data_IF_152947650516
#
_entry.id   IF_152947650516
#
_cell.length_a   1.000
_cell.length_b   1.000
_cell.length_c   1.000
_cell.angle_alpha   90.00
_cell.angle_beta   90.00
_cell.angle_gamma   90.00
#
_symmetry.space_group_name_H-M   'P 1'
#
loop_
_entity.id
_entity.type
_entity.pdbx_description
1 polymer ?
#
# COMPACT_ATOMS: atom_id res chain seq x y z
N UNK A 1 -16.40 43.08 -42.05
CA UNK A 1 -15.83 43.00 -40.65
C UNK A 1 -16.45 41.68 -40.64
N UNK A 2 -15.72 40.62 -40.95
CA UNK A 2 -16.44 38.74 -40.55
C UNK A 2 -15.55 39.19 -39.02
N UNK A 3 -17.21 38.55 -38.46
CA UNK A 3 -17.02 37.96 -36.71
C UNK A 3 -16.39 36.40 -36.75
N UNK A 4 -15.00 36.69 -36.48
CA UNK A 4 -14.20 34.90 -36.52
C UNK A 4 -15.00 34.69 -35.36
N UNK A 5 -15.22 33.45 -35.59
CA UNK A 5 -15.97 32.61 -34.46
C UNK A 5 -14.82 32.03 -33.59
N UNK A 6 -14.56 32.41 -32.29
CA UNK A 6 -13.40 31.82 -31.08
C UNK A 6 -14.28 30.61 -30.99
N UNK A 7 -13.57 29.12 -31.56
CA UNK A 7 -13.92 27.84 -31.27
C UNK A 7 -13.42 27.65 -29.70
N UNK A 8 -14.34 27.63 -28.78
CA UNK A 8 -13.74 26.82 -27.69
C UNK A 8 -13.31 25.95 -27.91
N UNK A 9 -12.22 25.61 -27.62
CA UNK A 9 -12.03 24.07 -27.05
C UNK A 9 -12.18 24.11 -25.77
N UNK A 10 -12.64 22.92 -25.03
CA UNK A 10 -13.19 22.17 -24.70
C UNK A 10 -12.40 21.35 -23.81
N UNK A 11 -11.39 21.68 -23.27
CA UNK A 11 -9.95 20.82 -22.58
C UNK A 11 -10.79 19.72 -21.66
N UNK A 12 -11.37 18.84 -22.21
CA UNK A 12 -11.32 17.55 -21.31
C UNK A 12 -10.74 16.82 -20.71
N UNK A 13 -10.09 17.06 -19.29
CA UNK A 13 -9.29 16.28 -18.38
C UNK A 13 -10.11 14.80 -17.83
N UNK A 14 -10.28 13.77 -18.57
CA UNK A 14 -11.09 12.85 -18.56
C UNK A 14 -10.13 11.97 -17.43
N UNK A 15 -10.88 11.93 -16.40
CA UNK A 15 -10.07 11.00 -15.36
C UNK A 15 -9.89 9.15 -15.94
N UNK A 16 -8.87 8.50 -15.53
CA UNK A 16 -8.65 7.02 -16.16
C UNK A 16 -9.34 6.57 -15.65
N UNK A 17 -9.75 5.21 -16.33
CA UNK A 17 -11.11 4.46 -15.84
C UNK A 17 -10.70 3.47 -15.41
N UNK A 18 -9.48 2.81 -15.11
CA UNK A 18 -8.83 2.57 -13.76
C UNK A 18 -8.45 2.58 -12.38
N UNK A 19 -9.09 4.28 -12.19
CA UNK A 19 -9.54 4.47 -11.07
C UNK A 19 -10.43 4.50 -10.94
N UNK A 20 -11.11 4.33 -9.61
CA UNK A 20 -12.50 4.52 -8.96
C UNK A 20 -13.08 5.99 -9.04
N UNK A 21 -14.11 5.91 -9.44
CA UNK A 21 -15.59 6.59 -9.87
C UNK A 21 -15.11 7.56 -8.46
N UNK A 22 -15.03 7.65 -7.37
CA UNK A 22 -15.14 7.90 -6.38
C UNK A 22 -14.04 7.11 -5.56
N UNK A 23 -13.74 7.94 -4.11
CA UNK A 23 -12.60 7.64 -3.70
C UNK A 23 -12.61 8.54 -1.98
N UNK A 24 -12.38 7.51 -1.32
CA UNK A 24 -11.89 8.50 -0.13
C UNK A 24 -11.51 9.02 -0.13
N UNK A 25 -11.36 10.26 0.95
CA UNK A 25 -10.27 11.49 0.90
C UNK A 25 -9.90 11.59 2.28
N UNK A 26 -8.66 12.25 2.24
CA UNK A 26 -8.03 12.51 3.69
C UNK A 26 -8.67 13.64 4.28
N UNK A 27 -9.60 14.25 3.63
CA UNK A 27 -9.94 15.68 4.14
C UNK A 27 -11.81 15.72 3.47
N UNK A 28 -12.21 16.20 4.32
CA UNK A 28 -14.13 16.73 4.20
C UNK A 28 -13.89 17.68 2.94
N UNK A 29 -12.44 18.60 2.38
CA UNK A 29 -12.34 19.49 1.72
C UNK A 29 -12.14 18.36 -0.30
N UNK A 30 -13.39 18.46 -1.00
CA UNK A 30 -13.09 17.26 -2.25
C UNK A 30 -12.01 17.69 -3.00
N UNK A 31 -10.97 18.69 -2.83
CA UNK A 31 -9.64 18.37 -3.69
C UNK A 31 -8.48 17.81 -2.92
N UNK A 32 -8.63 16.92 -2.23
CA UNK A 32 -7.30 16.58 -1.08
C UNK A 32 -7.26 15.30 -1.30
N UNK A 33 -5.97 14.50 -1.30
CA UNK A 33 -5.94 13.42 -1.70
C UNK A 33 -4.76 12.80 -0.37
N UNK A 34 -4.62 11.67 -0.03
CA UNK A 34 -3.59 11.13 0.96
C UNK A 34 -2.24 11.80 0.90
N UNK A 35 -1.85 12.26 -0.82
CA UNK A 35 -0.79 12.41 -1.05
C UNK A 35 -0.15 14.12 -0.80
N UNK A 36 0.85 14.23 -0.25
CA UNK A 36 1.63 15.78 -0.01
C UNK A 36 1.10 16.75 -1.41
N UNK A 37 0.80 17.73 -0.91
CA UNK A 37 1.02 18.49 -2.37
C UNK A 37 2.49 19.03 -3.02
N UNK A 38 2.39 18.48 -3.86
CA UNK A 38 3.52 18.42 -4.79
C UNK A 38 4.20 17.31 -4.99
N UNK A 39 3.95 15.89 -4.22
CA UNK A 39 4.30 14.85 -3.78
C UNK A 39 4.50 14.16 -5.33
N UNK A 40 5.49 13.23 -5.66
CA UNK A 40 5.34 12.89 -6.74
C UNK A 40 4.50 11.44 -7.12
N UNK A 41 4.43 11.03 -6.37
CA UNK A 41 3.36 9.24 -6.14
C UNK A 41 2.21 9.87 -6.87
N UNK A 42 1.28 11.01 -7.03
CA UNK A 42 0.32 11.51 -7.30
C UNK A 42 0.70 11.32 -8.99
N UNK A 43 1.56 11.47 -9.28
CA UNK A 43 1.82 12.12 -10.52
C UNK A 43 2.23 10.86 -11.34
N UNK A 44 2.42 9.68 -10.71
CA UNK A 44 3.07 7.93 -11.00
C UNK A 44 1.63 7.50 -10.98
N UNK A 45 0.88 7.55 -10.23
CA UNK A 45 -0.79 7.17 -10.40
C UNK A 45 -0.84 7.59 -11.28
N UNK A 46 -1.28 8.63 -12.12
CA UNK A 46 -1.93 8.93 -12.75
C UNK A 46 -1.02 8.11 -14.59
N UNK A 47 -0.21 8.63 -14.43
CA UNK A 47 1.18 7.42 -15.32
C UNK A 47 0.56 6.49 -15.76
N UNK A 48 0.74 5.45 -14.53
CA UNK A 48 0.40 4.10 -14.22
C UNK A 48 -1.34 3.69 -14.81
N UNK A 49 -2.36 4.81 -14.15
CA UNK A 49 -3.57 4.54 -14.49
C UNK A 49 -3.81 4.80 -15.97
N UNK A 50 -3.22 5.20 -16.61
CA UNK A 50 -3.40 5.57 -18.18
C UNK A 50 -2.45 4.96 -19.33
N UNK A 51 -1.32 4.01 -18.27
CA UNK A 51 -0.98 3.03 -19.06
C UNK A 51 -1.69 1.52 -18.79
N UNK A 52 -2.13 1.23 -17.84
CA UNK A 52 -3.31 0.22 -17.41
C UNK A 52 -4.16 0.74 -18.67
N UNK A 53 -5.01 1.83 -19.09
CA UNK A 53 -6.16 2.00 -19.73
C UNK A 53 -5.67 1.85 -20.94
N UNK A 54 -4.93 2.28 -21.40
CA UNK A 54 -4.42 2.47 -23.04
C UNK A 54 -3.65 0.71 -23.56
N UNK A 55 -3.15 0.36 -22.85
CA UNK A 55 -3.23 -1.61 -22.76
C UNK A 55 -4.45 -2.43 -22.27
N UNK A 56 -5.64 -1.67 -21.98
CA UNK A 56 -6.87 -2.34 -22.01
C UNK A 56 -6.79 -4.03 -20.66
N UNK A 57 -5.99 -3.79 -19.47
CA UNK A 57 -5.43 -4.48 -18.99
C UNK A 57 -6.38 -4.30 -17.06
N UNK A 58 -6.83 -3.54 -17.13
CA UNK A 58 -7.70 -2.97 -15.96
C UNK A 58 -7.89 -4.38 -15.09
N UNK A 59 -9.13 -5.24 -15.46
CA UNK A 59 -9.91 -6.24 -15.50
C UNK A 59 -8.73 -7.53 -15.09
N UNK A 60 -7.42 -7.49 -15.14
CA UNK A 60 -5.92 -8.22 -15.13
C UNK A 60 -5.22 -7.86 -14.24
N UNK A 61 -5.45 -6.27 -13.94
CA UNK A 61 -4.25 -6.21 -13.31
C UNK A 61 -4.46 -6.36 -11.93
N UNK A 62 -3.16 -6.82 -11.18
CA UNK A 62 -3.23 -6.91 -9.91
C UNK A 62 -1.76 -5.66 -9.45
N UNK A 63 -2.44 -4.75 -8.34
CA UNK A 63 -1.25 -3.49 -7.77
C UNK A 63 -1.33 -4.22 -6.82
N UNK A 64 0.65 -4.77 -6.23
CA UNK A 64 0.69 -4.86 -4.89
C UNK A 64 1.34 -3.78 -4.27
N UNK A 65 0.59 -2.97 -3.09
CA UNK A 65 1.08 -2.10 -2.47
C UNK A 65 1.76 -2.49 -0.99
N UNK A 66 3.28 -2.66 -0.37
CA UNK A 66 3.47 -2.70 0.59
C UNK A 66 3.30 -1.27 1.74
N UNK A 67 3.79 -1.56 3.02
CA UNK A 67 3.96 -0.54 3.97
C UNK A 67 4.63 0.98 3.69
N UNK A 68 4.28 2.25 3.70
CA UNK A 68 4.88 3.53 3.22
C UNK A 68 3.65 4.21 2.03
N UNK A 69 4.48 5.17 1.79
CA UNK A 69 3.60 6.18 0.79
C UNK A 69 2.72 5.26 -0.37
N UNK A 70 3.38 4.16 -0.65
CA UNK A 70 2.80 3.02 -1.68
C UNK A 70 1.78 2.80 -1.75
N UNK A 71 1.03 1.76 -0.09
CA UNK A 71 0.00 1.12 0.24
C UNK A 71 -1.22 2.11 -0.06
N UNK A 72 -1.31 3.41 -0.39
CA UNK A 72 -2.84 4.40 -1.18
C UNK A 72 -2.93 4.04 -2.11
N UNK A 73 -2.17 3.22 -3.11
CA UNK A 73 -2.61 2.13 -4.40
C UNK A 73 -3.88 1.95 -4.41
N UNK A 74 -4.35 1.50 -3.46
CA UNK A 74 -5.65 0.43 -2.92
C UNK A 74 -6.94 1.63 -2.88
N UNK A 75 -6.37 2.58 -3.00
CA UNK A 75 -7.37 3.56 -2.09
C UNK A 75 -8.36 4.83 -3.63
N UNK A 76 -7.68 4.36 -4.75
CA UNK A 76 -7.40 5.13 -6.17
C UNK A 76 -7.51 4.20 -7.50
N UNK A 77 -7.38 3.10 -7.11
CA UNK A 77 -6.98 1.96 -8.43
C UNK A 77 -8.34 0.68 -8.43
N UNK A 78 -9.25 1.04 -9.23
CA UNK A 78 -10.09 -0.18 -9.47
C UNK A 78 -9.39 -1.18 -10.41
N UNK A 79 -8.38 -1.60 -9.74
CA UNK A 79 -7.83 -3.36 -9.74
C UNK A 79 -7.74 -4.12 -8.93
N UNK A 80 -7.35 -5.35 -9.02
CA UNK A 80 -7.10 -6.00 -7.30
C UNK A 80 -5.82 -5.52 -7.02
N UNK A 81 -6.21 -5.40 -5.97
CA UNK A 81 -5.07 -4.66 -5.04
C UNK A 81 -4.57 -5.67 -3.85
N UNK A 82 -3.44 -5.59 -3.29
CA UNK A 82 -2.92 -6.90 -2.04
C UNK A 82 -1.84 -5.86 -1.54
N UNK A 83 -2.55 -5.82 -0.35
CA UNK A 83 -1.81 -5.19 0.90
C UNK A 83 -0.52 -6.25 1.33
N UNK A 84 0.52 -5.73 1.10
CA UNK A 84 1.83 -6.37 1.61
C UNK A 84 2.59 -6.26 2.48
N UNK A 85 2.96 -7.11 3.34
CA UNK A 85 3.83 -6.57 5.04
C UNK A 85 5.15 -5.98 4.37
N UNK A 86 5.68 -5.05 4.75
CA UNK A 86 7.00 -3.80 4.71
C UNK A 86 8.18 -4.91 3.87
N UNK A 87 8.46 -4.42 2.88
CA UNK A 87 9.51 -5.26 2.04
C UNK A 87 9.10 -6.93 1.38
N UNK A 88 8.37 -6.72 1.69
CA UNK A 88 7.50 -7.98 1.31
C UNK A 88 6.70 -8.24 -0.02
N UNK A 89 6.63 -6.96 -0.83
CA UNK A 89 5.89 -6.99 -1.89
C UNK A 89 6.26 -7.97 -3.51
N UNK A 90 7.46 -7.66 -3.37
CA UNK A 90 8.08 -8.69 -4.49
C UNK A 90 8.20 -10.28 -4.30
N UNK A 91 7.61 -10.39 -3.34
CA UNK A 91 7.56 -12.37 -2.90
C UNK A 91 6.17 -12.43 -3.09
N UNK A 92 5.26 -11.53 -2.87
CA UNK A 92 3.45 -11.31 -2.87
C UNK A 92 3.97 -11.53 -4.19
N UNK A 93 4.06 -10.32 -4.92
CA UNK A 93 3.86 -10.09 -6.42
C UNK A 93 4.19 -11.55 -7.21
N UNK A 94 5.78 -12.31 -6.94
CA UNK A 94 5.86 -13.54 -7.03
C UNK A 94 4.94 -14.23 -7.00
N UNK A 95 4.11 -14.34 -6.00
CA UNK A 95 3.29 -15.72 -5.59
C UNK A 95 1.88 -15.45 -6.10
N UNK A 96 1.66 -13.95 -6.59
CA UNK A 96 0.39 -13.59 -7.14
C UNK A 96 0.68 -13.77 -8.31
N UNK A 97 1.71 -13.83 -8.99
CA UNK A 97 1.73 -14.03 -10.57
C UNK A 97 1.89 -15.37 -10.52
N UNK A 98 2.54 -16.29 -9.94
CA UNK A 98 2.62 -17.70 -10.33
C UNK A 98 1.71 -18.08 -10.18
N UNK A 99 0.52 -17.93 -9.21
CA UNK A 99 -0.67 -18.87 -9.28
C UNK A 99 -1.61 -18.08 -10.31
N UNK A 100 -1.47 -17.08 -10.69
CA UNK A 100 -2.62 -16.43 -11.46
C UNK A 100 -1.68 -15.95 -13.01
N UNK A 101 -1.00 -16.89 -13.65
CA UNK A 101 0.01 -16.45 -14.44
C UNK A 101 -0.80 -15.46 -15.83
N UNK A 102 -1.84 -15.77 -16.05
CA UNK A 102 -2.77 -14.15 -16.87
C UNK A 102 -2.92 -12.69 -16.05
N UNK A 103 -2.63 -12.77 -15.09
CA UNK A 103 -2.42 -11.50 -14.17
C UNK A 103 -1.21 -10.64 -14.62
N UNK A 104 -1.68 -9.13 -14.76
CA UNK A 104 -0.29 -8.18 -15.14
C UNK A 104 -0.21 -7.67 -13.50
N UNK A 105 0.65 -8.26 -12.76
CA UNK A 105 1.14 -7.93 -11.59
C UNK A 105 2.27 -6.85 -11.56
N UNK A 106 1.95 -5.86 -10.84
CA UNK A 106 2.08 -4.37 -10.96
C UNK A 106 3.18 -4.27 -9.34
N UNK A 107 4.25 -4.69 -8.69
CA UNK A 107 4.43 -4.30 -7.41
C UNK A 107 4.97 -2.63 -7.39
N UNK A 108 4.41 -2.08 -5.94
CA UNK A 108 4.82 -0.46 -6.06
C UNK A 108 5.29 0.31 -4.90
N UNK A 109 6.55 0.35 -4.81
CA UNK A 109 7.66 0.42 -3.85
C UNK A 109 7.64 1.22 -3.60
N UNK A 110 8.48 2.21 -1.97
CA UNK A 110 8.84 3.12 -1.65
C UNK A 110 10.33 2.55 -1.66
N UNK A 111 11.86 3.64 -1.43
CA UNK A 111 13.34 3.31 -1.02
C UNK A 111 13.22 2.28 -0.19
N UNK A 112 12.74 3.17 1.19
CA UNK A 112 12.55 2.33 2.35
C UNK A 112 11.97 1.21 2.47
N UNK A 113 11.26 0.96 1.84
CA UNK A 113 10.38 -0.74 1.61
C UNK A 113 11.49 -1.50 0.30
N UNK A 114 11.94 -1.05 -0.73
CA UNK A 114 12.18 -1.91 -1.22
C UNK A 114 13.88 -2.10 -1.35
N UNK A 115 14.97 -0.89 -0.78
CA UNK A 115 15.87 -1.07 -0.79
C UNK A 115 16.36 -0.81 0.39
N UNK A 116 15.39 -1.12 1.91
CA UNK A 116 15.80 -1.05 3.20
C UNK A 116 15.31 -2.69 3.26
N UNK A 117 14.35 -2.77 3.50
CA UNK A 117 13.53 -4.06 4.12
C UNK A 117 13.61 -5.50 3.02
N UNK A 118 13.22 -4.85 1.80
CA UNK A 118 13.03 -5.88 0.64
C UNK A 118 14.22 -5.86 -0.04
N UNK A 119 15.20 -5.34 0.52
CA UNK A 119 16.90 -5.92 -0.88
C UNK A 119 16.43 -7.15 -1.29
N UNK A 120 16.46 -8.38 -0.23
CA UNK A 120 16.73 -9.43 -0.78
C UNK A 120 15.22 -9.81 -1.39
N UNK A 121 14.35 -9.53 -1.20
CA UNK A 121 13.20 -9.72 -1.88
C UNK A 121 13.40 -9.21 -3.51
N UNK A 122 13.37 -8.09 -3.72
CA UNK A 122 13.58 -7.84 -5.04
C UNK A 122 15.17 -8.10 -5.16
N UNK A 123 15.93 -8.31 -5.17
CA UNK A 123 17.41 -9.48 -5.88
C UNK A 123 16.76 -10.99 -6.24
N UNK A 124 16.16 -11.29 -5.63
CA UNK A 124 15.81 -12.55 -6.28
C UNK A 124 15.04 -12.87 -6.72
N UNK A 125 13.62 -12.11 -6.85
CA UNK A 125 12.29 -11.58 -7.89
C UNK A 125 13.17 -11.15 -9.33
N UNK A 126 14.33 -10.11 -9.75
CA UNK A 126 14.76 -9.93 -10.63
C UNK A 126 15.63 -10.51 -11.14
N UNK A 127 16.36 -11.64 -10.22
CA UNK A 127 17.56 -13.09 -10.27
C UNK A 127 16.82 -14.04 -11.21
N UNK A 128 15.43 -14.10 -10.96
CA UNK A 128 14.50 -15.60 -11.28
C UNK A 128 13.69 -14.78 -12.49
N UNK A 129 13.79 -13.35 -13.15
CA UNK A 129 13.02 -13.14 -14.20
C UNK A 129 11.51 -13.24 -13.55
N UNK A 130 10.99 -13.11 -12.94
CA UNK A 130 9.88 -13.31 -12.66
C UNK A 130 8.72 -12.08 -13.09
N UNK A 131 7.54 -12.24 -13.54
CA UNK A 131 7.24 -11.80 -14.85
C UNK A 131 6.16 -10.58 -14.06
N UNK A 132 6.71 -9.78 -13.51
CA UNK A 132 6.59 -8.68 -12.58
C UNK A 132 6.50 -7.15 -13.14
N UNK A 133 6.08 -6.11 -13.15
CA UNK A 133 6.17 -4.63 -13.36
C UNK A 133 6.66 -4.13 -11.91
N UNK A 134 8.22 -3.91 -11.48
CA UNK A 134 8.01 -2.73 -10.68
C UNK A 134 8.45 -1.49 -10.68
N UNK A 135 7.42 -0.69 -9.81
CA UNK A 135 7.37 1.05 -9.63
C UNK A 135 7.65 1.36 -8.54
N UNK A 136 9.43 1.39 -8.55
CA UNK A 136 10.10 1.95 -7.30
C UNK A 136 10.34 3.70 -7.05
N UNK A 137 9.71 4.22 -6.32
CA UNK A 137 9.83 5.92 -6.03
C UNK A 137 11.22 6.00 -5.11
N UNK A 138 11.99 6.33 -5.47
CA UNK A 138 13.02 6.70 -4.58
C UNK A 138 13.14 8.42 -4.69
N UNK A 139 12.40 8.63 -3.41
CA UNK A 139 12.42 10.27 -3.15
C UNK A 139 13.80 10.08 -1.74
N UNK A 140 14.57 9.41 -1.34
CA UNK A 140 15.94 9.56 -0.76
C UNK A 140 15.46 9.63 1.17
N UNK A 141 14.54 9.08 1.59
CA UNK A 141 14.03 9.15 3.09
C UNK A 141 12.74 8.35 3.44
N UNK A 142 12.80 7.60 4.89
CA UNK A 142 11.59 7.30 5.00
C UNK A 142 10.74 8.28 4.84
N UNK A 143 9.21 8.79 4.24
CA UNK A 143 8.89 9.54 4.28
C UNK A 143 7.60 9.77 5.08
N UNK A 144 6.73 8.57 5.14
CA UNK A 144 5.49 8.21 6.09
C UNK A 144 5.59 8.53 7.58
N UNK A 145 6.91 7.62 8.10
CA UNK A 145 7.37 8.03 9.68
C UNK A 145 8.27 8.83 9.88
N UNK A 146 8.38 10.16 9.04
CA UNK A 146 8.69 11.70 9.71
C UNK A 146 10.00 11.77 8.96
N UNK A 147 10.51 10.77 7.87
CA UNK A 147 12.01 11.60 7.70
C UNK A 147 13.47 10.45 8.08
N UNK A 148 13.29 9.17 8.47
CA UNK A 148 14.87 8.40 8.37
C UNK A 148 14.95 8.34 7.20
N UNK A 149 16.47 8.56 7.47
CA UNK A 149 17.65 7.78 6.46
C UNK A 149 17.37 6.39 6.13
N UNK A 150 16.92 6.43 4.85
CA UNK A 150 16.61 5.55 4.05
C UNK A 150 18.00 5.04 3.00
N UNK A 151 18.06 3.79 2.54
CA UNK A 151 19.50 3.60 1.87
C UNK A 151 19.70 3.97 0.64
N UNK A 152 19.29 4.85 0.25
CA UNK A 152 19.03 5.61 -1.08
C UNK A 152 19.64 7.13 -0.58
N UNK A 153 19.31 7.69 1.02
CA UNK A 153 19.19 8.98 1.21
C UNK A 153 20.79 9.52 0.73
N UNK A 154 21.32 10.96 0.30
CA UNK A 154 22.44 11.13 0.09
C UNK A 154 23.51 11.61 1.20
N UNK A 155 24.65 11.61 0.56
CA UNK A 155 25.85 12.06 1.49
C UNK A 155 25.36 13.32 1.93
N UNK A 156 25.59 13.46 3.37
CA UNK A 156 25.33 14.73 3.72
C UNK A 156 23.67 15.38 3.76
N UNK A 157 22.49 14.79 3.22
CA UNK A 157 21.35 14.87 3.40
C UNK A 157 20.87 14.73 4.91
N UNK A 158 20.68 16.01 5.56
CA UNK A 158 19.91 15.29 7.17
C UNK A 158 18.73 14.84 6.67
N UNK A 159 18.16 13.64 7.54
CA UNK A 159 17.46 13.14 8.06
C UNK A 159 16.99 13.10 9.80
N UNK A 160 16.06 12.28 10.06
CA UNK A 160 16.06 12.40 11.97
C UNK A 160 16.38 11.51 12.40
N UNK A 161 17.36 10.40 11.80
CA UNK A 161 18.22 9.73 12.19
C UNK A 161 19.73 10.02 11.60
N UNK A 162 19.96 11.11 10.56
CA UNK A 162 21.32 11.68 10.43
C UNK A 162 21.25 12.97 10.64
N UNK A 163 20.53 13.66 11.74
CA UNK A 163 20.34 15.08 11.86
C UNK A 163 21.70 16.43 11.38
N UNK A 164 22.58 15.60 11.77
CA UNK A 164 24.14 16.55 10.65
C UNK A 164 24.71 15.95 9.81
N UNK A 165 23.72 15.38 9.01
CA UNK A 165 23.80 14.86 7.96
C UNK A 165 24.27 13.39 7.17
N UNK A 166 23.66 12.80 6.40
CA UNK A 166 24.81 11.29 6.25
C UNK A 166 25.71 11.05 5.66
N UNK A 167 26.64 10.90 6.44
CA UNK A 167 27.88 10.20 6.13
C UNK A 167 28.33 8.48 5.92
N UNK A 168 29.30 8.98 4.57
CA UNK A 168 29.55 7.51 4.03
C UNK A 168 30.45 6.82 4.93
N UNK A 169 31.03 7.45 6.42
CA UNK A 169 32.13 5.82 7.34
C UNK A 169 31.13 5.88 8.34
N UNK A 170 29.53 6.58 8.49
CA UNK A 170 28.94 5.61 9.33
C UNK A 170 27.79 4.85 8.92
N UNK A 171 27.26 5.33 8.07
CA UNK A 171 25.74 4.91 7.13
C UNK A 171 26.43 4.27 5.77
N UNK A 172 27.25 4.63 5.45
CA UNK A 172 28.00 3.92 3.93
C UNK A 172 26.91 5.03 2.80
N UNK A 173 27.26 4.59 1.32
CA UNK A 173 26.90 5.50 0.42
C UNK A 173 25.25 5.07 0.03
N UNK A 174 24.74 6.02 -0.72
CA UNK A 174 23.85 5.77 -1.20
C UNK A 174 23.46 4.33 -2.13
N UNK A 175 22.75 3.78 -1.78
CA UNK A 175 22.48 2.18 -2.98
C UNK A 175 21.90 2.55 -3.98
N UNK A 176 22.66 2.24 -5.51
CA UNK A 176 22.27 2.28 -6.43
C UNK A 176 21.40 1.00 -6.63
N UNK A 177 19.81 1.38 -6.77
CA UNK A 177 19.31 -0.64 -7.23
C UNK A 177 19.33 -0.76 -8.83
N UNK A 178 19.31 0.37 -9.52
CA UNK A 178 18.89 0.09 -11.04
C UNK A 178 20.43 -0.49 -11.07
N UNK A 179 21.87 0.19 -11.23
CA UNK A 179 23.18 -0.44 -11.14
C UNK A 179 23.44 -1.74 -10.74
N UNK A 180 22.59 -2.00 -9.39
CA UNK A 180 22.76 -2.83 -8.95
C UNK A 180 21.53 -4.44 -9.54
N UNK A 181 20.75 -3.96 -10.14
CA UNK A 181 19.79 -4.80 -10.47
C UNK A 181 20.47 -5.50 -11.82
N UNK A 182 21.12 -4.28 -12.80
CA UNK A 182 21.06 -4.28 -14.21
C UNK A 182 22.55 -5.52 -13.98
N UNK A 183 23.32 -5.93 -12.82
CA UNK A 183 24.28 -6.90 -13.17
C UNK A 183 23.69 -8.24 -13.45
N UNK A 184 22.09 -8.21 -12.93
CA UNK A 184 21.36 -10.00 -13.20
C UNK A 184 21.72 -9.97 -14.25
N UNK A 185 21.51 -11.39 -14.62
CA UNK A 185 20.97 -11.99 -15.96
C UNK A 185 19.64 -11.40 -17.00
N UNK A 186 18.95 -12.05 -15.56
CA UNK A 186 17.35 -12.35 -15.62
C UNK A 186 16.61 -11.06 -16.23
N UNK A 187 16.59 -9.90 -15.80
CA UNK A 187 15.70 -8.28 -15.71
C UNK A 187 15.92 -8.13 -17.36
N UNK A 188 14.65 -8.11 -17.88
CA UNK A 188 14.69 -7.31 -19.47
C UNK A 188 14.72 -5.80 -19.30
N UNK A 189 13.70 -5.23 -18.91
CA UNK A 189 14.10 -3.75 -18.76
C UNK A 189 14.53 -2.93 -16.95
N UNK A 190 15.66 -2.16 -17.12
CA UNK A 190 15.87 -1.63 -15.85
C UNK A 190 15.93 0.23 -16.63
N UNK A 191 14.91 0.81 -16.00
CA UNK A 191 15.14 2.36 -16.54
C UNK A 191 15.11 3.10 -15.19
N UNK A 192 16.22 4.49 -14.87
CA UNK A 192 15.69 5.53 -14.19
C UNK A 192 15.09 6.29 -14.82
N UNK A 193 14.38 7.03 -14.26
CA UNK A 193 13.31 8.59 -14.36
C UNK A 193 12.86 9.20 -13.53
N UNK A 194 13.08 10.35 -13.88
CA UNK A 194 12.89 11.92 -12.98
C UNK A 194 11.68 12.50 -13.46
N UNK A 195 10.90 12.80 -11.96
CA UNK A 195 9.99 14.26 -11.97
C UNK A 195 10.32 15.60 -11.72
N UNK A 196 11.95 15.89 -12.56
CA UNK A 196 12.00 17.33 -11.90
C UNK A 196 11.39 18.37 -13.12
N UNK A 197 10.98 17.67 -14.07
CA UNK A 197 10.55 18.75 -15.17
C UNK A 197 9.40 17.94 -16.13
N UNK A 198 9.08 19.38 -16.81
CA UNK A 198 8.16 18.81 -17.85
C UNK A 198 8.50 17.14 -18.91
N UNK A 199 9.61 17.15 -19.09
CA UNK A 199 10.08 16.72 -20.10
C UNK A 199 10.41 15.14 -20.06
N UNK A 200 11.19 15.17 -18.55
CA UNK A 200 11.26 14.03 -17.99
C UNK A 200 9.74 12.78 -16.62
N UNK A 201 8.42 14.07 -16.81
CA UNK A 201 7.34 13.56 -16.42
C UNK A 201 7.14 12.68 -17.98
N UNK A 202 7.17 13.44 -19.28
CA UNK A 202 6.78 12.45 -20.45
C UNK A 202 7.68 11.64 -20.33
N UNK A 203 8.87 11.84 -20.39
CA UNK A 203 9.86 10.27 -20.43
C UNK A 203 9.21 9.59 -19.58
N UNK A 204 9.08 9.92 -18.08
CA UNK A 204 8.18 8.81 -16.83
C UNK A 204 7.38 7.84 -17.31
N UNK A 205 6.64 8.79 -17.90
CA UNK A 205 5.16 7.92 -18.56
C UNK A 205 5.48 7.32 -19.86
N UNK A 206 6.14 7.17 -20.54
CA UNK A 206 6.86 6.33 -21.88
C UNK A 206 7.32 5.31 -20.71
N UNK A 207 8.43 5.14 -20.33
CA UNK A 207 8.99 4.18 -19.04
C UNK A 207 8.49 3.07 -18.34
N UNK A 208 6.94 3.77 -18.00
CA UNK A 208 6.12 3.09 -17.28
C UNK A 208 5.32 2.35 -17.95
N UNK A 209 4.87 2.54 -19.51
CA UNK A 209 3.74 2.21 -20.32
C UNK A 209 4.70 1.26 -20.52
N UNK A 210 6.14 1.10 -21.30
CA UNK A 210 7.23 0.37 -21.88
C UNK A 210 7.16 -1.06 -20.71
N UNK A 211 7.12 -0.84 -19.78
CA UNK A 211 7.71 -1.58 -18.19
C UNK A 211 6.46 -2.63 -18.17
N UNK A 212 5.42 -2.15 -18.21
CA UNK A 212 4.01 -2.79 -18.29
C UNK A 212 3.74 -3.60 -18.87
N UNK A 213 3.92 -3.34 -20.60
CA UNK A 213 3.71 -3.64 -21.91
C UNK A 213 4.62 -4.95 -21.95
N UNK A 214 6.07 -4.72 -21.37
CA UNK A 214 7.20 -5.83 -21.31
C UNK A 214 6.31 -6.98 -21.07
N UNK A 215 5.41 -6.77 -19.35
CA UNK A 215 4.86 -7.52 -18.92
C UNK A 215 3.56 -8.44 -19.88
N UNK A 216 3.07 -7.56 -20.19
CA UNK A 216 1.94 -8.20 -21.42
C UNK A 216 2.09 -9.14 -22.51
N UNK A 217 3.47 -8.38 -22.66
CA UNK A 217 4.10 -9.66 -23.79
C UNK A 217 4.66 -10.92 -23.58
N UNK A 218 4.60 -10.67 -22.42
CA UNK A 218 5.20 -11.76 -21.38
C UNK A 218 6.91 -12.11 -21.70
N UNK A 219 7.85 -10.95 -21.92
CA UNK A 219 9.19 -10.68 -21.46
C UNK A 219 9.76 -10.90 -20.15
N UNK A 220 9.69 -10.78 -19.06
CA UNK A 220 9.62 -10.73 -18.01
C UNK A 220 10.04 -9.88 -16.94
N UNK A 221 10.66 -9.75 -15.81
CA UNK A 221 10.98 -8.71 -14.86
C UNK A 221 11.46 -7.12 -15.66
N UNK A 222 10.73 -6.49 -15.07
CA UNK A 222 10.79 -4.97 -15.20
C UNK A 222 11.00 -3.74 -14.08
N UNK A 223 11.72 -3.02 -14.41
CA UNK A 223 11.92 -2.08 -13.38
C UNK A 223 12.09 -0.75 -13.44
N UNK A 224 10.90 0.11 -12.81
CA UNK A 224 11.06 1.67 -13.20
C UNK A 224 11.21 2.11 -12.19
N UNK A 225 12.55 2.92 -11.42
CA UNK A 225 12.84 3.94 -10.88
C UNK A 225 12.62 4.84 -10.74
N UNK A 226 11.68 5.58 -10.16
CA UNK A 226 11.77 7.06 -10.20
C UNK A 226 11.76 8.02 -9.21
N UNK A 227 12.66 8.48 -9.56
CA UNK A 227 13.47 10.00 -8.84
C UNK A 227 12.29 11.09 -8.11
N UNK A 228 11.75 10.72 -7.16
CA UNK A 228 10.48 11.85 -6.83
C UNK A 228 10.62 12.86 -5.82
N UNK A 229 9.95 13.80 -5.78
CA UNK A 229 9.88 14.76 -4.97
C UNK A 229 9.15 14.69 -3.83
N UNK A 230 9.72 14.86 -2.36
CA UNK A 230 8.80 15.12 -1.51
C UNK A 230 9.19 16.19 -0.16
N UNK A 231 8.18 17.06 -0.82
CA UNK A 231 8.14 18.33 -0.02
C UNK A 231 8.28 18.81 1.22
N UNK A 232 7.19 17.69 1.96
CA UNK A 232 6.52 17.67 3.31
C UNK A 232 7.51 17.71 4.22
N UNK A 233 8.90 16.98 3.74
CA UNK A 233 9.76 16.03 4.86
C UNK A 233 10.61 17.18 4.70
N UNK A 234 11.19 17.32 3.30
CA UNK A 234 12.31 18.47 3.01
C UNK A 234 12.21 20.04 3.45
N UNK A 235 10.49 20.17 3.86
CA UNK A 235 10.00 21.57 4.37
C UNK A 235 10.33 22.23 2.99
N UNK A 236 9.78 21.63 2.01
CA UNK A 236 10.30 22.56 0.22
C UNK A 236 9.01 23.24 -0.01
N UNK A 237 9.04 23.84 -1.06
CA UNK A 237 7.49 24.17 -2.12
C UNK A 237 7.46 23.40 -2.71
N UNK A 238 6.64 22.55 -3.40
CA UNK A 238 6.62 21.67 -5.11
C UNK A 238 7.49 22.25 -6.22
N UNK A 239 7.45 23.38 -6.13
CA UNK A 239 8.83 23.77 -7.01
C UNK A 239 10.22 23.52 -6.83
N UNK A 240 10.85 23.89 -5.37
CA UNK A 240 11.76 23.82 -4.89
C UNK A 240 12.39 22.17 -5.10
N UNK A 241 11.12 21.16 -4.38
CA UNK A 241 11.30 19.79 -4.62
C UNK A 241 11.50 19.05 -5.92
N UNK A 242 10.80 19.87 -6.93
CA UNK A 242 11.30 19.40 -8.36
C UNK A 242 12.84 19.63 -8.60
N UNK A 243 13.26 20.58 -8.38
CA UNK A 243 14.30 21.26 -8.31
C UNK A 243 15.55 20.58 -8.07
N UNK A 244 14.77 20.06 -6.61
CA UNK A 244 16.06 19.52 -5.84
C UNK A 244 16.22 17.77 -6.38
N UNK A 245 15.44 17.27 -6.85
CA UNK A 245 15.45 16.33 -8.14
C UNK A 245 16.25 16.05 -9.19
N UNK A 246 16.17 17.36 -9.57
CA UNK A 246 17.18 17.70 -10.91
C UNK A 246 18.27 18.28 -10.19
N UNK A 247 18.72 19.17 -9.72
CA UNK A 247 19.87 19.55 -9.36
C UNK A 247 20.55 18.70 -8.32
N UNK A 248 20.15 18.27 -7.24
CA UNK A 248 20.67 17.31 -6.39
C UNK A 248 21.23 15.80 -6.70
N UNK A 249 19.44 15.12 -7.21
CA UNK A 249 19.59 13.77 -6.83
C UNK A 249 19.98 13.04 -8.27
N UNK A 250 19.67 13.98 -9.02
CA UNK A 250 20.41 13.53 -10.29
C UNK A 250 21.83 13.01 -10.58
N UNK A 251 22.43 14.14 -10.08
CA UNK A 251 24.06 14.25 -9.65
C UNK A 251 24.62 12.51 -9.20
N UNK A 252 23.71 12.03 -8.13
CA UNK A 252 24.15 11.05 -7.64
C UNK A 252 23.48 9.70 -8.19
N UNK A 253 21.94 10.03 -8.35
CA UNK A 253 21.16 8.80 -9.80
C UNK A 253 21.19 9.16 -11.00
N UNK A 254 22.01 9.35 -11.49
CA UNK A 254 21.77 9.72 -13.02
C UNK A 254 20.95 8.86 -13.90
N UNK A 255 20.00 9.62 -14.67
CA UNK A 255 18.71 9.00 -15.85
C UNK A 255 19.47 8.02 -16.33
N UNK A 256 18.61 7.18 -16.72
CA UNK A 256 18.85 6.19 -17.94
C UNK A 256 18.19 4.87 -18.29
N UNK A 257 18.74 4.53 -19.25
CA UNK A 257 17.90 2.98 -19.36
C UNK A 257 19.57 2.35 -19.01
N UNK A 258 19.32 1.25 -18.03
CA UNK A 258 21.01 0.30 -17.61
C UNK A 258 20.38 -0.92 -18.09
N UNK A 259 19.43 -1.32 -18.31
CA UNK A 259 19.31 -2.63 -18.82
C UNK A 259 17.74 -2.38 -20.21
N UNK A 260 18.22 -3.14 -21.25
CA UNK A 260 17.22 -3.70 -22.48
C UNK A 260 17.58 -4.94 -22.82
N UNK A 261 16.93 -6.20 -22.23
CA UNK A 261 16.92 -6.92 -23.11
C UNK A 261 15.67 -8.01 -24.03
N UNK A 262 14.88 -6.64 -24.18
CA UNK A 262 13.69 -6.96 -24.87
C UNK A 262 13.69 -8.01 -25.94
N UNK A 263 14.51 -7.81 -26.67
CA UNK A 263 15.01 -8.12 -28.29
C UNK A 263 15.54 -9.33 -28.19
N UNK A 264 16.22 -9.93 -26.60
CA UNK A 264 17.07 -11.13 -26.26
C UNK A 264 15.85 -12.41 -26.03
N UNK A 265 15.87 -13.83 -26.88
CA UNK A 265 15.15 -14.61 -27.01
C UNK A 265 15.42 -15.02 -25.40
N UNK A 266 14.57 -15.33 -24.38
CA UNK A 266 14.77 -15.77 -23.09
C UNK A 266 13.91 -17.38 -23.45
N UNK A 267 14.96 -18.08 -22.25
CA UNK A 267 13.96 -19.21 -21.83
C UNK A 267 12.96 -19.27 -21.46
N UNK A 268 12.26 -19.55 -22.10
CA UNK A 268 10.85 -20.30 -21.84
C UNK A 268 10.71 -20.80 -20.06
N UNK A 269 9.81 -19.99 -19.25
CA UNK A 269 9.61 -20.65 -18.14
C UNK A 269 8.82 -22.17 -18.18
N UNK A 270 9.76 -22.92 -17.16
CA UNK A 270 9.64 -24.86 -17.79
C UNK A 270 7.79 -24.85 -17.38
N UNK A 271 6.96 -25.41 -18.07
CA UNK A 271 5.32 -25.25 -17.88
C UNK A 271 4.96 -26.00 -16.61
N UNK A 272 5.74 -26.01 -15.66
CA UNK A 272 5.25 -26.82 -14.52
C UNK A 272 3.99 -26.64 -14.35
N UNK A 273 3.24 -26.59 -14.37
CA UNK A 273 1.56 -26.58 -14.08
C UNK A 273 1.75 -26.16 -12.60
N UNK A 274 1.53 -24.85 -11.65
CA UNK A 274 1.27 -25.47 -10.30
C UNK A 274 0.39 -26.39 -10.38
N UNK A 275 0.64 -26.50 -8.61
CA UNK A 275 -0.51 -28.06 -8.34
C UNK A 275 -1.58 -27.64 -8.09
N UNK A 276 -2.52 -28.17 -8.45
CA UNK A 276 -3.94 -27.90 -8.59
C UNK A 276 -4.24 -28.19 -6.70
N UNK A 277 -5.27 -26.93 -6.47
CA UNK A 277 -5.91 -27.42 -5.13
C UNK A 277 -5.84 -27.88 -4.53
N UNK A 278 -6.73 -29.30 -4.85
CA UNK A 278 -6.79 -29.98 -4.28
C UNK A 278 -5.22 -31.18 -3.95
N UNK A 279 -3.68 -30.95 -4.49
CA UNK A 279 -2.83 -31.22 -4.02
C UNK A 279 -1.55 -30.34 -3.32
N UNK A 280 -2.36 -29.49 -3.02
CA UNK A 280 -1.66 -28.43 -1.75
C UNK A 280 -1.18 -29.18 -0.82
N UNK A 281 -2.01 -29.81 -0.24
CA UNK A 281 -2.15 -30.63 1.36
C UNK A 281 -0.72 -31.71 1.25
N UNK A 282 -0.58 -31.90 0.40
CA UNK A 282 -0.17 -33.35 0.15
C UNK A 282 1.69 -32.59 -0.58
N UNK A 283 1.94 -31.54 -1.16
CA UNK A 283 2.78 -30.62 -1.34
C UNK A 283 3.45 -30.33 -0.27
N UNK A 284 2.50 -29.96 0.84
CA UNK A 284 3.16 -28.82 2.13
C UNK A 284 3.16 -30.25 3.13
N UNK A 285 3.08 -31.47 2.82
CA UNK A 285 3.24 -32.46 3.74
C UNK A 285 2.34 -32.48 5.12
N UNK A 286 1.15 -31.92 4.49
CA UNK A 286 -0.31 -31.39 5.37
C UNK A 286 -1.05 -32.92 5.79
N UNK A 287 -1.07 -33.95 5.59
CA UNK A 287 -1.83 -34.91 5.68
C UNK A 287 -3.14 -34.12 6.15
N UNK A 288 -4.14 -35.15 5.71
CA UNK A 288 -5.64 -34.83 6.52
C UNK A 288 -6.02 -34.78 8.12
N UNK A 289 -4.76 -34.99 8.88
CA UNK A 289 -4.50 -34.54 10.60
C UNK A 289 -5.79 -33.17 10.47
N UNK A 290 -6.50 -33.89 11.10
CA UNK A 290 -7.88 -32.86 11.41
C UNK A 290 -7.20 -31.62 12.53
N UNK A 291 -7.06 -30.46 11.98
CA UNK A 291 -7.01 -29.45 12.69
C UNK A 291 -7.66 -29.31 13.97
N UNK A 292 -7.36 -29.12 15.14
CA UNK A 292 -7.41 -29.45 16.77
C UNK A 292 -9.13 -29.26 16.31
N UNK A 293 -10.39 -29.57 16.62
CA UNK A 293 -11.36 -29.05 16.65
C UNK A 293 -11.54 -27.89 18.09
N UNK A 294 -11.51 -26.86 17.67
CA UNK A 294 -11.78 -25.63 18.56
C UNK A 294 -12.64 -25.95 19.37
N UNK A 295 -12.91 -25.79 20.67
CA UNK A 295 -13.96 -25.51 21.61
C UNK A 295 -15.32 -25.24 20.82
N UNK A 296 -16.35 -26.02 20.26
CA UNK A 296 -17.22 -24.80 19.76
C UNK A 296 -17.96 -24.08 20.46
N UNK A 297 -18.36 -22.71 19.89
CA UNK A 297 -19.12 -22.52 20.18
C UNK A 297 -20.68 -22.97 20.43
N UNK A 298 -21.34 -23.01 22.23
CA UNK A 298 -22.97 -23.62 21.80
C UNK A 298 -23.60 -23.11 20.68
N UNK A 299 -24.32 -23.84 20.12
CA UNK A 299 -25.01 -24.12 18.55
C UNK A 299 -26.16 -23.16 18.79
N UNK A 300 -26.32 -22.48 19.42
CA UNK A 300 -27.91 -21.34 19.93
C UNK A 300 -27.57 -19.89 19.02
N UNK A 301 -26.16 -19.44 19.03
CA UNK A 301 -26.04 -17.99 18.50
C UNK A 301 -25.22 -18.04 17.49
N UNK A 302 -25.29 -17.83 16.66
CA UNK A 302 -25.13 -17.56 14.92
C UNK A 302 -23.84 -16.25 15.26
N UNK A 303 -22.91 -16.45 15.13
CA UNK A 303 -22.09 -15.12 15.77
C UNK A 303 -21.73 -14.39 14.17
N UNK A 304 -22.56 -13.21 13.89
CA UNK A 304 -21.80 -12.57 12.92
C UNK A 304 -21.50 -11.17 13.47
N UNK A 305 -20.19 -11.29 14.12
CA UNK A 305 -19.93 -9.90 14.78
C UNK A 305 -18.95 -9.53 13.55
N UNK A 306 -19.26 -7.64 13.06
CA UNK A 306 -18.54 -7.14 12.64
C UNK A 306 -18.02 -6.00 13.40
N UNK A 307 -16.90 -5.86 14.00
CA UNK A 307 -16.26 -4.86 14.75
C UNK A 307 -15.55 -4.24 13.91
N UNK A 308 -15.17 -2.99 14.99
CA UNK A 308 -14.56 -1.93 14.78
C UNK A 308 -13.98 -1.59 16.13
N UNK A 309 -12.40 -2.01 16.24
CA UNK A 309 -12.14 -1.11 17.18
C UNK A 309 -11.09 0.30 16.59
N UNK A 310 -11.32 1.60 17.29
CA UNK A 310 -10.31 3.03 17.73
C UNK A 310 -9.87 3.34 18.61
N UNK A 311 -9.11 4.25 18.15
CA UNK A 311 -8.51 4.83 19.39
C UNK A 311 -7.15 5.65 18.66
N UNK A 312 -6.39 6.03 19.73
CA UNK A 312 -5.31 6.61 19.19
C UNK A 312 -3.71 5.22 19.60
N UNK A 313 -2.48 5.37 18.56
CA UNK A 313 -1.38 4.80 18.61
C UNK A 313 -1.03 4.28 20.30
N UNK A 314 -0.73 2.90 20.49
CA UNK A 314 -0.29 3.00 22.50
C UNK A 314 -1.28 2.72 22.85
N UNK A 315 -2.98 2.61 22.92
CA UNK A 315 -3.78 1.96 23.65
C UNK A 315 -4.71 1.01 22.97
N UNK A 316 -3.60 0.31 22.52
CA UNK A 316 -4.02 -1.43 22.47
C UNK A 316 -5.28 -1.89 21.12
N UNK A 317 -5.27 -0.70 20.34
CA UNK A 317 -6.48 -0.94 19.47
C UNK A 317 -5.71 -2.00 18.41
N UNK A 318 -4.97 -2.60 18.17
CA UNK A 318 -4.77 -3.31 16.97
C UNK A 318 -4.35 -4.72 17.97
N UNK A 319 -4.15 -4.52 19.14
CA UNK A 319 -3.77 -5.78 19.65
C UNK A 319 -5.25 -6.42 19.81
N UNK A 320 -6.17 -5.54 20.31
CA UNK A 320 -7.37 -6.16 21.16
C UNK A 320 -8.14 -6.68 19.62
N UNK A 321 -7.92 -6.40 18.58
CA UNK A 321 -8.48 -6.94 17.22
C UNK A 321 -7.63 -8.13 16.93
N UNK A 322 -6.17 -8.20 17.34
CA UNK A 322 -5.73 -9.44 17.01
C UNK A 322 -6.23 -10.67 18.24
N UNK A 323 -6.34 -10.03 19.15
CA UNK A 323 -6.97 -11.03 20.50
C UNK A 323 -8.08 -11.17 19.97
N UNK A 324 -9.38 -10.54 19.61
CA UNK A 324 -10.64 -11.02 19.26
C UNK A 324 -10.72 -11.86 18.38
N UNK A 325 -9.38 -12.06 17.04
CA UNK A 325 -9.60 -12.68 15.96
C UNK A 325 -9.04 -13.85 16.40
N UNK A 326 -7.75 -14.04 17.22
CA UNK A 326 -7.73 -15.68 17.57
C UNK A 326 -8.19 -16.04 18.33
N UNK A 327 -9.19 -15.50 19.21
CA UNK A 327 -10.43 -16.14 20.16
C UNK A 327 -11.63 -16.53 18.79
N UNK A 328 -11.77 -15.96 17.82
CA UNK A 328 -12.75 -16.00 17.11
C UNK A 328 -12.07 -17.43 16.28
N UNK A 329 -10.41 -17.91 16.04
CA UNK A 329 -9.96 -18.89 14.97
C UNK A 329 -10.49 -20.04 16.17
N UNK A 330 -9.82 -19.95 17.61
CA UNK A 330 -9.93 -21.12 18.85
C UNK A 330 -11.67 -21.52 18.48
N UNK A 331 -12.35 -20.95 18.54
CA UNK A 331 -13.87 -20.96 18.29
C UNK A 331 -14.40 -21.34 16.98
N UNK A 332 -13.53 -22.09 15.98
CA UNK A 332 -13.48 -22.69 14.62
C UNK A 332 -14.71 -21.70 13.81
N UNK A 333 -14.62 -20.38 14.33
CA UNK A 333 -15.20 -19.35 13.20
C UNK A 333 -14.25 -19.00 11.70
N UNK A 334 -14.63 -18.31 10.88
CA UNK A 334 -14.29 -17.74 9.87
C UNK A 334 -14.19 -16.36 10.13
N UNK A 335 -12.71 -15.84 10.31
CA UNK A 335 -12.01 -14.55 10.45
C UNK A 335 -11.23 -13.62 9.44
N UNK A 336 -11.70 -12.78 9.76
CA UNK A 336 -11.06 -11.49 9.38
C UNK A 336 -10.74 -10.43 9.94
N UNK A 337 -9.22 -10.48 10.22
CA UNK A 337 -8.51 -8.99 10.78
C UNK A 337 -7.79 -7.73 9.63
N UNK A 338 -8.48 -7.10 10.16
CA UNK A 338 -7.78 -5.76 9.05
C UNK A 338 -7.29 -4.59 9.79
N UNK A 339 -6.13 -3.93 9.83
CA UNK A 339 -5.48 -3.27 11.00
C UNK A 339 -5.65 -1.82 9.49
N UNK A 340 -5.86 -0.86 10.03
CA UNK A 340 -5.98 0.66 9.52
C UNK A 340 -4.89 1.56 10.00
N UNK A 341 -3.81 1.33 9.34
CA UNK A 341 -3.05 1.92 9.77
C UNK A 341 -2.35 3.66 8.88
N UNK A 342 -2.16 4.55 9.58
CA UNK A 342 -2.34 5.28 8.45
C UNK A 342 -0.64 6.44 8.80
N UNK A 343 -0.12 7.22 8.15
CA UNK A 343 0.78 8.20 8.42
C UNK A 343 0.87 9.17 9.42
N UNK A 344 -0.29 9.00 10.06
CA UNK A 344 -0.57 9.87 11.47
C UNK A 344 -0.25 9.08 12.93
N UNK A 345 0.62 8.33 13.06
CA UNK A 345 1.29 7.58 13.81
C UNK A 345 1.53 8.12 15.21
N UNK A 346 1.55 9.47 15.18
CA UNK A 346 2.00 10.60 16.41
C UNK A 346 0.46 11.46 17.30
N UNK A 347 -0.39 11.12 16.38
CA UNK A 347 -1.84 11.66 16.83
C UNK A 347 -2.88 11.47 16.02
N UNK A 348 -2.80 11.05 15.18
CA UNK A 348 -3.90 10.05 14.50
C UNK A 348 -4.86 8.89 14.46
N UNK A 349 -5.70 8.61 14.61
CA UNK A 349 -6.79 7.71 15.03
C UNK A 349 -6.10 6.07 14.31
N UNK A 350 -6.12 5.55 15.24
CA UNK A 350 -5.52 4.29 15.10
C UNK A 350 -6.67 3.41 15.49
N UNK A 351 -6.83 2.68 14.26
CA UNK A 351 -8.31 1.53 13.97
C UNK A 351 -8.10 0.17 13.26
N UNK A 352 -8.90 -1.13 13.95
CA UNK A 352 -9.09 -1.93 12.89
C UNK A 352 -10.16 -2.60 12.89
N UNK A 353 -10.73 -3.35 11.54
CA UNK A 353 -12.13 -4.63 11.48
C UNK A 353 -11.59 -5.58 11.81
N UNK A 354 -12.44 -6.41 12.51
CA UNK A 354 -12.70 -7.81 12.72
C UNK A 354 -13.79 -8.39 12.43
N UNK A 355 -13.77 -9.10 11.58
CA UNK A 355 -15.37 -9.90 11.59
C UNK A 355 -14.59 -11.46 11.94
N UNK A 356 -16.09 -11.42 12.69
CA UNK A 356 -16.43 -13.59 13.25
C UNK A 356 -17.43 -13.72 12.71
N UNK A 357 -17.76 -14.85 11.72
CA UNK A 357 -18.58 -15.52 11.49
C UNK A 357 -19.04 -17.14 11.19
N UNK A 358 -19.86 -17.58 11.24
CA UNK A 358 -19.72 -19.22 10.62
C UNK A 358 -19.87 -18.68 9.15
N UNK A 359 -19.49 -18.35 7.77
CA UNK A 359 -19.82 -18.03 6.83
C UNK A 359 -18.44 -17.54 6.15
N UNK A 360 -18.53 -17.87 4.87
CA UNK A 360 -17.08 -17.06 3.97
C UNK A 360 -17.05 -15.40 4.31
N UNK A 361 -15.95 -15.24 4.45
CA UNK A 361 -16.03 -13.52 4.76
C UNK A 361 -15.44 -13.46 3.22
N UNK A 362 -16.69 -12.38 2.50
CA UNK A 362 -16.09 -11.88 0.89
C UNK A 362 -15.44 -10.92 0.68
N UNK A 363 -15.16 -10.38 2.61
CA UNK A 363 -14.33 -8.99 2.39
C UNK A 363 -14.23 -8.38 3.79
N UNK A 364 -12.90 -7.91 4.37
CA UNK A 364 -12.37 -7.97 5.30
C UNK A 364 -13.10 -7.09 6.16
N UNK A 365 -13.61 -5.67 5.32
CA UNK A 365 -13.80 -4.46 5.63
C UNK A 365 -15.16 -4.14 6.43
N UNK A 366 -14.96 -3.96 7.40
CA UNK A 366 -16.20 -3.20 8.16
C UNK A 366 -16.89 -1.89 8.10
N UNK A 367 -17.63 -1.78 7.16
CA UNK A 367 -18.23 -0.09 6.55
C UNK A 367 -19.37 0.12 8.20
N UNK A 368 -20.37 -0.91 8.38
CA UNK A 368 -21.38 -0.54 9.21
C UNK A 368 -20.68 -1.88 10.61
N UNK A 369 -19.99 -1.78 11.48
CA UNK A 369 -19.90 -2.15 12.84
C UNK A 369 -21.17 -2.35 13.71
N UNK A 370 -21.35 -3.69 13.88
CA UNK A 370 -22.25 -3.98 14.76
C UNK A 370 -21.81 -4.07 16.22
N UNK A 371 -20.22 -3.67 16.64
CA UNK A 371 -19.47 -3.90 17.51
C UNK A 371 -18.67 -2.72 17.69
N UNK A 372 -18.74 -1.00 18.02
CA UNK A 372 -17.73 -0.25 17.97
C UNK A 372 -16.68 -0.12 19.45
N UNK A 373 -15.88 -0.34 19.34
CA UNK A 373 -14.92 -0.07 20.70
C UNK A 373 -13.96 1.24 20.11
N UNK A 374 -14.69 2.22 21.02
CA UNK A 374 -14.24 3.54 20.96
C UNK A 374 -13.19 3.53 21.93
N UNK A 375 -12.21 3.87 22.01
CA UNK A 375 -10.82 3.83 23.20
C UNK A 375 -10.98 5.51 23.57
N UNK A 376 -10.78 6.46 22.35
CA UNK A 376 -11.50 8.37 23.25
C UNK A 376 -12.32 8.23 22.18
N UNK A 377 -12.41 9.77 22.51
CA UNK A 377 -13.38 10.66 22.07
C UNK A 377 -13.14 10.85 20.65
N UNK A 378 -12.62 11.98 19.86
CA UNK A 378 -12.05 11.79 18.61
C UNK A 378 -13.03 10.38 17.67
N UNK A 379 -12.30 9.20 18.41
CA UNK A 379 -12.49 7.80 17.80
C UNK A 379 -13.60 7.46 17.90
N UNK A 380 -14.67 7.84 18.92
CA UNK A 380 -16.10 7.66 18.77
C UNK A 380 -16.79 8.46 17.95
N UNK A 381 -16.72 9.71 18.01
CA UNK A 381 -17.05 10.58 17.09
C UNK A 381 -17.40 10.79 15.71
N UNK A 382 -15.85 10.00 15.12
CA UNK A 382 -15.57 9.55 13.94
C UNK A 382 -16.78 8.44 13.07
N UNK A 383 -16.72 7.14 14.36
CA UNK A 383 -17.30 5.97 13.96
C UNK A 383 -18.97 5.81 14.16
N UNK A 384 -19.19 6.57 15.31
CA UNK A 384 -20.55 6.21 15.96
C UNK A 384 -21.54 6.64 14.79
N UNK A 385 -21.98 6.78 13.61
CA UNK A 385 -22.62 7.35 13.00
C UNK A 385 -22.62 5.64 11.97
N UNK A 386 -21.99 5.20 11.95
CA UNK A 386 -21.66 4.03 10.92
C UNK A 386 -22.38 2.80 11.93
N UNK A 387 -22.47 2.74 13.23
CA UNK A 387 -23.09 1.52 13.73
C UNK A 387 -24.48 1.64 13.39
N UNK A 388 -25.31 0.56 13.02
CA UNK A 388 -26.92 0.40 13.04
C UNK A 388 -27.41 0.48 14.09
N UNK A 389 -28.57 0.09 13.87
CA UNK A 389 -29.60 -0.11 14.52
C UNK A 389 -30.02 -1.42 14.92
N UNK A 390 -29.74 -1.58 16.89
CA UNK A 390 -29.63 -2.82 16.94
C UNK A 390 -27.74 -3.25 17.46
N UNK A 391 -27.03 -2.17 17.29
CA UNK A 391 -25.38 -2.45 17.52
C UNK A 391 -25.49 -1.76 18.57
N UNK A 392 -23.92 -1.76 19.07
CA UNK A 392 -23.51 -1.88 20.43
C UNK A 392 -22.03 -1.38 20.48
N UNK A 393 -21.94 0.12 21.25
CA UNK A 393 -20.92 0.79 21.29
C UNK A 393 -20.29 0.81 23.25
N UNK A 394 -18.97 0.26 22.56
CA UNK A 394 -18.28 0.31 24.26
C UNK A 394 -17.21 1.33 24.06
N UNK A 395 -17.54 2.16 24.99
CA UNK A 395 -16.86 3.41 25.61
C UNK A 395 -15.74 3.79 26.24
N UNK A 396 -14.99 4.20 26.42
CA UNK A 396 -13.39 4.36 27.52
C UNK A 396 -13.73 5.44 27.65
N UNK A 397 -14.42 5.33 29.10
CA UNK A 397 -14.76 7.10 29.53
C UNK A 397 -15.65 6.49 30.31
N UNK A 398 -15.89 7.78 31.60
CA UNK A 398 -17.05 7.70 32.53
C UNK A 398 -18.01 7.87 32.31
N UNK A 399 -18.37 8.67 31.23
CA UNK A 399 -19.68 9.42 30.73
C UNK A 399 -19.69 9.04 29.37
N UNK A 400 -20.54 8.94 28.62
CA UNK A 400 -20.97 9.08 27.05
C UNK A 400 -21.33 10.59 26.43
N UNK A 401 -20.73 10.85 26.06
CA UNK A 401 -21.06 12.25 24.74
C UNK A 401 -22.46 12.36 24.50
N UNK A 402 -23.34 13.19 25.13
CA UNK A 402 -24.87 12.96 24.73
C UNK A 402 -25.34 13.40 23.16
N UNK A 403 -23.89 14.05 22.70
CA UNK A 403 -24.17 14.72 21.13
C UNK A 403 -23.83 13.41 20.44
N UNK A 404 -23.22 12.31 20.85
CA UNK A 404 -22.90 11.10 20.08
C UNK A 404 -23.98 9.78 20.52
N UNK A 405 -25.07 9.83 21.33
CA UNK A 405 -26.29 9.46 21.77
C UNK A 405 -26.89 9.05 20.18
N UNK A 406 -27.54 7.77 20.06
CA UNK A 406 -28.21 7.50 18.67
C UNK A 406 -29.54 6.06 19.33
N UNK A 407 -30.94 7.10 18.46
CA UNK A 407 -31.51 5.65 18.95
C UNK A 407 -31.51 4.40 18.70
N UNK A 408 -31.75 3.53 19.33
CA UNK A 408 -31.68 2.27 19.38
C UNK A 408 -30.52 1.47 19.30
N UNK A 409 -29.51 2.29 19.38
CA UNK A 409 -27.90 1.71 19.81
C UNK A 409 -27.40 1.85 21.12
N UNK A 410 -27.27 0.46 21.15
CA UNK A 410 -26.76 0.51 22.92
C UNK A 410 -25.16 0.98 23.43
N UNK A 411 -24.97 1.04 24.16
CA UNK A 411 -24.12 1.81 24.62
C UNK A 411 -23.68 1.46 26.29
N UNK A 412 -22.58 0.74 26.26
CA UNK A 412 -21.76 0.73 27.61
C UNK A 412 -20.22 1.66 27.47
N UNK A 413 -20.29 2.66 28.67
CA UNK A 413 -19.05 3.67 29.00
C UNK A 413 -18.48 3.03 30.06
N UNK A 414 -17.21 2.75 30.25
CA UNK A 414 -16.42 2.31 31.43
C UNK A 414 -15.15 2.98 31.30
N UNK A 415 -14.27 3.52 32.18
CA UNK A 415 -12.94 3.73 32.03
C UNK A 415 -12.08 2.42 32.03
N UNK A 416 -12.04 2.10 30.92
CA UNK A 416 -11.52 0.97 30.94
C UNK A 416 -10.17 0.70 31.18
N UNK A 417 -9.67 1.85 30.76
CA UNK A 417 -7.93 1.97 30.95
C UNK A 417 -7.62 2.36 32.29
N UNK A 418 -8.22 2.84 33.04
CA UNK A 418 -8.09 3.20 34.01
C UNK A 418 -8.34 1.78 35.20
N UNK A 419 -9.73 1.18 35.13
CA UNK A 419 -9.54 -0.49 35.27
C UNK A 419 -8.70 -1.40 35.39
N UNK A 420 -8.12 -1.39 34.13
CA UNK A 420 -6.79 -2.44 33.88
C UNK A 420 -5.65 -2.16 34.52
N UNK A 421 -5.41 -0.94 34.76
CA UNK A 421 -4.16 0.18 35.55
C UNK A 421 -4.33 -0.20 36.89
N UNK A 422 -5.38 -0.74 37.15
CA UNK A 422 -5.81 -0.83 38.47
C UNK A 422 -5.42 -2.41 39.15
N UNK A 423 -5.85 -3.39 38.13
CA UNK A 423 -5.58 -4.94 37.95
C UNK A 423 -4.01 -5.21 37.45
N UNK A 424 -3.01 -3.99 37.88
CA UNK A 424 -1.93 -4.59 36.88
C UNK A 424 -1.62 -5.10 35.46
#
# INVERSE_FOLDING_TARGET
MSSETIQEYAVSHGKAKSFYSSYERKSELQHQTHFCPGCGHGQVHKMLAKAIDELGIQNRTILVGPVGCGVFTYNYFDVGNISAAHGRAPAVATGAKRSRPESIVIDYQGDGDLAAIGSSEILHAANRGEHITVIFINNAIYSMTGGQAAPTTLIGQKSATSPNGRSAATEGYPLHVCELLATLEAPVYIERVGLGDTKQIVQATRAIKRAVENQVCGLGFSLIEVLSPCPTIFKMTPVQAQHWVREVMEKVFPLGVFCDRTKDPRPEQSDDAPPTLDRIPQVLGVDNESLPEGNPISSQVTPDLRVRVAGFGGQGVLLLGEVLAEAGLDAGLEVSWLPSYGPEMRSGTSNCHVRLTRHVIDSPMVANPNLLVAMNEPSLRKFVKNVPEGGWILYNGDEFPTDCERAGVNVLARPFTQIANELG
#
